data_IF_982180447263
#
_entry.id   IF_982180447263
#
_cell.length_a   1.000
_cell.length_b   1.000
_cell.length_c   1.000
_cell.angle_alpha   90.00
_cell.angle_beta   90.00
_cell.angle_gamma   90.00
#
_symmetry.space_group_name_H-M   'P 1'
#
loop_
_entity.id
_entity.type
_entity.pdbx_description
1 polymer ?
#
# COMPACT_ATOMS: atom_id res chain seq x y z
N UNK A 1 -4.25 5.15 -0.20
CA UNK A 1 -4.73 5.60 0.60
C UNK A 1 -4.31 6.92 1.68
N UNK A 2 -4.50 8.23 0.91
CA UNK A 2 -4.19 9.04 0.86
C UNK A 2 -4.79 10.70 0.48
N UNK A 3 -6.12 10.36 0.86
CA UNK A 3 -7.19 11.48 0.51
C UNK A 3 -7.60 12.17 1.54
N UNK A 4 -8.05 11.16 2.43
CA UNK A 4 -8.90 11.46 3.51
C UNK A 4 -7.83 12.78 4.82
N UNK A 5 -7.11 12.63 5.03
CA UNK A 5 -6.44 14.00 6.01
C UNK A 5 -6.71 15.20 5.37
N UNK A 6 -7.00 15.47 3.90
CA UNK A 6 -7.04 16.73 3.28
C UNK A 6 -7.97 16.93 3.49
N UNK A 7 -9.31 16.28 3.50
CA UNK A 7 -10.33 17.12 4.38
C UNK A 7 -10.45 17.58 5.50
N UNK A 8 -10.28 17.17 6.34
CA UNK A 8 -10.48 17.44 7.98
C UNK A 8 -9.42 18.52 7.68
N UNK A 9 -8.64 19.29 7.13
CA UNK A 9 -7.81 20.26 8.05
C UNK A 9 -8.71 20.85 7.33
N UNK A 10 -8.98 21.28 5.85
CA UNK A 10 -9.50 22.34 5.55
C UNK A 10 -11.27 22.59 5.97
N UNK A 11 -11.90 21.61 6.94
CA UNK A 11 -12.93 21.55 7.29
C UNK A 11 -13.02 22.52 8.63
N UNK A 12 -12.12 23.15 9.16
CA UNK A 12 -12.02 23.88 10.23
C UNK A 12 -11.99 25.11 9.93
N UNK A 13 -11.86 25.85 8.77
CA UNK A 13 -11.96 27.25 8.49
C UNK A 13 -13.33 27.46 7.48
N UNK A 14 -13.70 26.59 6.89
CA UNK A 14 -15.23 26.37 5.91
C UNK A 14 -15.85 25.37 5.69
N UNK A 15 -16.89 25.25 6.51
CA UNK A 15 -17.92 23.98 6.15
C UNK A 15 -18.39 23.35 4.83
N UNK A 16 -19.16 24.64 4.49
CA UNK A 16 -19.87 24.81 3.31
C UNK A 16 -18.50 24.18 2.35
N UNK A 17 -17.55 24.68 1.94
CA UNK A 17 -16.02 24.50 1.15
C UNK A 17 -16.44 22.96 1.28
N UNK A 18 -15.73 21.98 2.56
CA UNK A 18 -15.71 20.81 2.93
C UNK A 18 -16.56 19.54 2.47
N UNK A 19 -18.00 20.19 2.06
CA UNK A 19 -19.21 18.99 1.89
C UNK A 19 -19.21 19.01 0.22
N UNK A 20 -18.41 20.70 -0.46
CA UNK A 20 -17.98 20.33 -2.00
C UNK A 20 -17.13 19.35 -2.48
N UNK A 21 -16.35 20.08 -1.54
CA UNK A 21 -14.66 19.08 -1.77
C UNK A 21 -14.82 18.18 -2.23
N UNK A 22 -15.39 17.21 -0.80
CA UNK A 22 -16.03 16.01 -0.34
C UNK A 22 -16.92 15.12 -1.42
N UNK A 23 -17.79 15.97 -1.65
CA UNK A 23 -18.64 15.44 -3.30
C UNK A 23 -18.01 15.25 -4.24
N UNK A 24 -17.10 16.52 -4.57
CA UNK A 24 -16.45 15.54 -6.04
C UNK A 24 -15.45 14.86 -5.98
N UNK A 25 -14.87 15.16 -4.56
CA UNK A 25 -13.44 13.83 -4.80
C UNK A 25 -13.77 12.04 -3.89
N UNK A 26 -15.16 12.12 -3.70
CA UNK A 26 -15.89 10.84 -3.59
C UNK A 26 -15.81 9.57 -4.19
N UNK A 27 -16.34 10.14 -5.58
CA UNK A 27 -15.87 9.05 -7.01
C UNK A 27 -14.69 8.52 -6.91
N UNK A 28 -13.34 9.28 -6.72
CA UNK A 28 -11.81 9.33 -7.17
C UNK A 28 -10.91 8.45 -5.91
N UNK A 29 -12.13 8.32 -4.57
CA UNK A 29 -11.33 7.55 -3.65
C UNK A 29 -12.21 6.03 -3.10
N UNK A 30 -11.07 4.94 -3.08
CA UNK A 30 -11.85 3.73 -2.63
C UNK A 30 -12.52 3.70 -1.55
N UNK A 31 -13.24 2.91 -1.09
CA UNK A 31 -14.07 3.02 0.28
C UNK A 31 -13.06 2.30 1.10
N UNK A 32 -13.28 1.55 2.23
CA UNK A 32 -12.20 1.15 3.17
C UNK A 32 -11.98 -0.24 2.59
N UNK A 33 -13.65 -1.07 2.79
CA UNK A 33 -14.23 -2.49 2.19
C UNK A 33 -13.48 -2.90 0.64
N UNK A 34 -13.54 -1.65 -0.45
CA UNK A 34 -12.62 -2.00 -1.36
C UNK A 34 -11.38 -1.72 -1.13
N UNK A 35 -10.67 -1.39 -0.43
CA UNK A 35 -9.43 -1.03 0.07
C UNK A 35 -8.79 -2.31 0.63
N UNK A 36 -9.40 -2.94 1.61
CA UNK A 36 -9.10 -4.42 1.52
C UNK A 36 -9.21 -5.78 1.10
N UNK A 37 -10.02 -5.43 0.32
CA UNK A 37 -10.30 -6.62 -0.37
C UNK A 37 -9.84 -7.53 -0.82
N UNK A 38 -8.68 -7.05 -1.64
CA UNK A 38 -7.71 -7.61 -2.39
C UNK A 38 -6.91 -8.43 -1.46
N UNK A 39 -6.65 -7.91 -0.47
CA UNK A 39 -5.56 -8.64 1.64
C UNK A 39 -6.73 -9.52 1.28
N UNK A 40 -7.43 -8.98 1.58
CA UNK A 40 -8.56 -10.37 2.37
C UNK A 40 -8.84 -11.30 1.07
N UNK A 41 -8.75 -11.17 0.01
CA UNK A 41 -8.85 -12.15 -1.17
C UNK A 41 -7.65 -13.01 -1.08
N UNK A 42 -6.35 -12.34 -1.07
CA UNK A 42 -5.22 -13.16 -1.44
C UNK A 42 -5.11 -13.89 0.23
N UNK A 43 -5.80 -13.66 1.20
CA UNK A 43 -5.16 -14.23 3.07
C UNK A 43 -6.19 -15.69 2.92
N UNK A 44 -7.85 -15.31 2.28
CA UNK A 44 -8.66 -16.49 3.10
C UNK A 44 -9.32 -16.81 1.54
N UNK A 45 -9.00 -16.48 0.41
CA UNK A 45 -9.87 -17.50 -0.74
C UNK A 45 -8.99 -18.92 -1.17
N UNK A 46 -9.98 -19.66 -1.44
CA UNK A 46 -9.23 -20.77 -1.68
C UNK A 46 -8.85 -21.02 -3.00
N UNK A 47 -8.99 -19.96 -4.11
CA UNK A 47 -8.66 -20.20 -5.58
C UNK A 47 -7.40 -19.41 -5.91
N UNK A 48 -6.80 -18.97 -4.31
CA UNK A 48 -5.44 -18.61 -4.64
C UNK A 48 -4.01 -19.73 -3.26
N UNK A 49 -4.69 -20.32 -2.33
CA UNK A 49 -4.03 -21.30 -1.52
C UNK A 49 -2.71 -21.79 -2.07
N UNK A 50 -2.70 -22.08 -2.98
CA UNK A 50 -1.96 -22.72 -4.13
C UNK A 50 -0.70 -21.75 -5.04
N UNK A 51 -1.19 -20.83 -5.00
CA UNK A 51 -0.85 -19.84 -5.99
C UNK A 51 0.18 -18.59 -5.30
N UNK A 52 1.69 -19.00 -5.15
CA UNK A 52 2.45 -17.99 -4.68
C UNK A 52 3.33 -17.04 -5.88
N UNK A 53 3.83 -15.66 -5.41
CA UNK A 53 4.46 -14.79 -6.01
C UNK A 53 3.90 -14.21 -7.30
N UNK A 54 2.58 -14.03 -7.67
CA UNK A 54 1.53 -13.68 -8.80
C UNK A 54 1.23 -11.83 -7.89
N UNK A 55 1.27 -10.93 -8.57
CA UNK A 55 0.68 -9.89 -8.47
C UNK A 55 -0.69 -9.74 -8.48
N UNK A 56 -1.37 -9.12 -7.55
CA UNK A 56 -3.18 -9.11 -7.81
C UNK A 56 -3.67 -7.60 -7.75
N UNK A 57 -4.61 -7.35 -8.12
CA UNK A 57 -5.19 -6.25 -8.49
C UNK A 57 -6.85 -6.59 -8.41
N UNK A 58 -7.62 -5.44 -7.31
CA UNK A 58 -9.42 -5.36 -7.27
C UNK A 58 -9.64 -6.50 -7.35
N UNK A 59 -9.19 -7.78 -6.64
CA UNK A 59 -9.17 -9.14 -6.65
C UNK A 59 -9.04 -9.94 -7.43
N UNK A 60 -8.01 -9.56 -8.89
CA UNK A 60 -8.16 -10.22 -9.77
C UNK A 60 -6.31 -10.88 -9.94
N UNK A 61 -5.92 -11.21 -10.64
CA UNK A 61 -4.61 -12.04 -11.44
C UNK A 61 -4.28 -10.49 -12.08
N UNK A 62 -3.44 -9.61 -11.50
CA UNK A 62 -2.88 -8.16 -12.40
C UNK A 62 -1.55 -8.55 -12.97
N UNK A 63 -0.71 -9.28 -13.08
CA UNK A 63 0.69 -9.65 -13.58
C UNK A 63 0.79 -9.25 -14.97
N UNK A 64 -0.44 -8.97 -15.86
CA UNK A 64 -0.25 -7.79 -17.35
C UNK A 64 0.45 -6.41 -16.14
N UNK A 65 0.02 -6.13 -15.90
CA UNK A 65 -0.28 -4.31 -15.64
C UNK A 65 1.10 -4.09 -14.55
N UNK A 66 1.83 -5.68 -14.27
CA UNK A 66 3.03 -5.15 -13.36
C UNK A 66 4.37 -4.88 -14.17
N UNK A 67 5.29 -4.00 -13.86
CA UNK A 67 6.46 -3.54 -14.17
C UNK A 67 7.29 -4.62 -13.98
N UNK A 68 7.21 -5.34 -14.91
CA UNK A 68 7.94 -7.30 -15.40
C UNK A 68 9.24 -6.46 -14.87
N UNK A 69 10.00 -5.82 -15.79
CA UNK A 69 10.83 -5.61 -15.70
C UNK A 69 11.74 -5.09 -14.58
N UNK A 70 11.21 -4.55 -13.70
CA UNK A 70 12.09 -4.07 -12.37
C UNK A 70 11.21 -5.22 -11.50
N UNK A 71 9.98 -5.34 -11.32
CA UNK A 71 9.54 -6.09 -10.19
C UNK A 71 10.14 -7.63 -10.08
N UNK A 72 10.57 -8.12 -11.05
CA UNK A 72 11.21 -9.71 -11.41
C UNK A 72 12.61 -9.26 -11.98
N UNK A 73 13.70 -8.48 -11.47
CA UNK A 73 14.79 -7.74 -11.11
C UNK A 73 15.45 -8.91 -9.89
N UNK A 74 16.18 -9.97 -9.87
CA UNK A 74 16.01 -10.70 -9.07
C UNK A 74 17.57 -9.86 -8.28
N UNK A 75 18.66 -9.30 -8.98
CA UNK A 75 19.63 -8.59 -8.62
C UNK A 75 19.55 -7.58 -7.85
N UNK A 76 17.87 -6.63 -8.24
CA UNK A 76 17.49 -5.36 -7.70
C UNK A 76 16.99 -5.83 -6.26
N UNK A 77 16.13 -6.98 -6.57
CA UNK A 77 15.24 -7.14 -5.04
C UNK A 77 16.57 -7.94 -3.76
N UNK A 78 17.49 -8.12 -4.15
CA UNK A 78 18.59 -9.02 -3.41
C UNK A 78 19.59 -7.60 -2.78
N UNK A 79 19.82 -6.84 -3.72
CA UNK A 79 20.01 -5.49 -3.45
C UNK A 79 19.21 -4.59 -2.46
N UNK A 80 17.81 -4.50 -2.47
CA UNK A 80 16.71 -4.14 -1.66
C UNK A 80 17.10 -4.62 -0.53
N UNK A 81 16.83 -6.18 -0.32
CA UNK A 81 16.71 -6.36 0.83
C UNK A 81 18.02 -6.11 1.76
N UNK A 82 19.26 -6.61 1.03
CA UNK A 82 20.59 -6.37 1.96
C UNK A 82 20.52 -5.09 2.39
N UNK A 83 19.88 -3.99 1.67
CA UNK A 83 19.75 -2.53 2.07
C UNK A 83 19.01 -2.63 3.70
N UNK A 84 17.85 -2.94 3.02
CA UNK A 84 17.12 -2.85 4.52
C UNK A 84 17.50 -3.39 5.53
N UNK A 85 18.22 -4.83 5.70
CA UNK A 85 18.66 -5.63 6.91
C UNK A 85 20.06 -4.52 6.86
N UNK A 86 21.04 -3.84 6.41
CA UNK A 86 21.54 -3.01 7.13
C UNK A 86 20.85 -1.64 7.70
N UNK A 87 19.85 -1.23 7.36
CA UNK A 87 19.12 -0.24 7.98
C UNK A 87 18.68 -0.61 9.43
N UNK A 88 18.10 -1.78 9.25
CA UNK A 88 17.52 -2.35 10.65
C UNK A 88 18.63 -2.67 11.80
N UNK A 89 19.77 -3.35 11.39
CA UNK A 89 20.55 -3.70 11.85
C UNK A 89 21.54 -2.27 12.35
N UNK A 90 21.47 -1.13 12.02
CA UNK A 90 22.15 -0.24 12.14
C UNK A 90 21.20 0.79 13.38
N UNK A 91 19.54 0.61 13.16
CA UNK A 91 18.87 1.32 14.29
C UNK A 91 18.64 -0.20 15.95
N UNK A 92 19.21 -0.97 15.14
CA UNK A 92 19.26 -1.76 16.49
C UNK A 92 20.23 -1.86 17.27
N UNK A 93 21.43 -1.34 16.56
CA UNK A 93 22.66 -0.92 17.57
C UNK A 93 22.98 0.25 18.08
N UNK A 94 22.14 1.35 17.51
CA UNK A 94 22.08 2.72 18.21
C UNK A 94 21.39 2.89 19.06
N UNK A 95 19.67 1.99 19.09
CA UNK A 95 19.19 2.03 20.09
C UNK A 95 19.85 0.84 21.41
N UNK A 96 20.70 0.15 21.38
CA UNK A 96 21.52 -0.86 22.00
C UNK A 96 22.28 -0.09 23.15
N UNK A 97 22.88 1.22 21.84
CA UNK A 97 24.20 2.10 22.68
C UNK A 97 23.05 3.09 23.61
N UNK A 98 21.77 3.25 23.79
CA UNK A 98 21.08 4.02 24.51
C UNK A 98 20.29 3.39 25.52
N UNK A 99 20.88 1.80 26.10
CA UNK A 99 20.61 0.98 27.37
C UNK A 99 21.73 0.76 27.74
#
# INVERSE_FOLDING_TARGET
>A
MQCLICVEALGRFAPILSSIVAFVLKPFTKNLEQGAATTVYCAASPFVENESGRYYADCNDAEKDLHTALARDESLQDALWSKSLEFIKKFENNNMAHL
#
